data_IF_339038413844
#
_entry.id   IF_339038413844
#
_cell.length_a   1.000
_cell.length_b   1.000
_cell.length_c   1.000
_cell.angle_alpha   90.00
_cell.angle_beta   90.00
_cell.angle_gamma   90.00
#
_symmetry.space_group_name_H-M   'P 1'
#
loop_
_entity.id
_entity.type
_entity.pdbx_description
1 polymer ?
#
# COMPACT_ATOMS: atom_id res chain seq x y z
N UNK A 1 0.30 24.86 3.74
CA UNK A 1 1.67 24.71 3.16
C UNK A 1 1.81 24.01 1.86
N UNK A 2 2.66 24.13 0.86
CA UNK A 2 2.72 23.95 -0.69
C UNK A 2 3.79 22.88 -0.54
N UNK A 3 3.75 22.08 -0.96
CA UNK A 3 4.30 20.97 -1.56
C UNK A 3 3.80 19.87 -3.05
N UNK A 4 4.88 20.71 -4.01
CA UNK A 4 4.65 21.02 -5.01
C UNK A 4 3.40 21.52 -6.14
N UNK A 5 2.64 20.71 -6.71
CA UNK A 5 1.10 21.49 -6.76
C UNK A 5 0.14 21.45 -6.19
N UNK A 6 0.16 20.64 -4.79
CA UNK A 6 -0.67 20.65 -4.35
C UNK A 6 -0.63 21.66 -2.94
N UNK A 7 -1.91 22.26 -2.37
CA UNK A 7 -2.29 22.97 -1.43
C UNK A 7 -2.45 22.45 -0.37
N UNK A 8 -2.08 22.23 0.78
CA UNK A 8 -2.77 21.92 1.94
C UNK A 8 -3.81 22.70 2.55
N UNK A 9 -4.07 21.79 3.39
CA UNK A 9 -5.75 22.39 4.09
C UNK A 9 -5.13 23.75 4.65
N UNK A 10 -6.26 25.22 5.15
CA UNK A 10 -5.87 26.13 5.76
C UNK A 10 -5.47 25.59 7.14
N UNK A 11 -4.31 26.24 7.96
CA UNK A 11 -4.29 25.80 8.98
C UNK A 11 -5.64 25.48 10.03
N UNK A 12 -6.49 26.40 10.57
CA UNK A 12 -7.67 26.74 11.09
C UNK A 12 -8.60 25.64 11.11
N UNK A 13 -8.58 24.85 9.67
CA UNK A 13 -9.44 23.74 9.30
C UNK A 13 -9.12 22.40 9.51
N UNK A 14 -7.15 22.50 9.84
CA UNK A 14 -6.64 20.78 9.98
C UNK A 14 -7.53 20.10 11.37
N UNK A 15 -7.52 20.49 12.33
CA UNK A 15 -7.67 19.92 13.60
C UNK A 15 -9.27 19.30 13.19
N UNK A 16 -10.18 20.53 13.18
CA UNK A 16 -11.54 19.55 12.72
C UNK A 16 -11.11 18.22 11.55
N UNK A 17 -10.88 18.50 10.49
CA UNK A 17 -10.55 17.63 9.83
C UNK A 17 -9.89 15.96 9.97
N UNK A 18 -8.79 16.20 10.89
CA UNK A 18 -7.89 15.45 11.46
C UNK A 18 -8.99 14.44 12.00
N UNK A 19 -9.61 15.37 13.02
CA UNK A 19 -11.06 14.74 13.88
C UNK A 19 -11.82 14.13 13.07
N UNK A 20 -12.38 14.67 12.19
CA UNK A 20 -13.20 14.04 11.38
C UNK A 20 -12.80 12.40 10.30
N UNK A 21 -11.74 12.41 9.74
CA UNK A 21 -11.29 11.14 9.07
C UNK A 21 -11.29 10.30 10.45
N UNK A 22 -10.65 10.47 11.34
CA UNK A 22 -10.45 9.42 12.43
C UNK A 22 -12.05 8.65 12.99
N UNK A 23 -12.94 9.72 12.64
CA UNK A 23 -14.66 9.10 13.51
C UNK A 23 -15.14 8.75 12.29
N UNK A 24 -14.37 8.56 10.77
CA UNK A 24 -15.01 7.92 9.74
C UNK A 24 -14.35 6.96 9.61
N UNK A 25 -13.03 6.51 9.88
CA UNK A 25 -11.99 5.20 10.16
C UNK A 25 -12.59 4.35 11.09
N UNK A 26 -13.02 5.01 11.95
CA UNK A 26 -13.70 3.68 13.97
C UNK A 26 -14.72 3.46 13.31
N UNK A 27 -16.12 4.37 12.82
CA UNK A 27 -17.10 4.00 12.64
C UNK A 27 -17.73 3.78 10.95
N UNK A 28 -17.10 3.29 10.37
CA UNK A 28 -17.69 2.71 9.02
C UNK A 28 -17.05 1.26 8.68
N UNK A 29 -17.56 0.78 10.23
CA UNK A 29 -17.12 -0.90 10.52
C UNK A 29 -17.20 -1.75 9.30
N UNK A 30 -18.30 -1.89 8.47
CA UNK A 30 -18.72 -2.41 7.16
C UNK A 30 -17.51 -2.07 5.95
N UNK A 31 -17.29 -1.04 5.89
CA UNK A 31 -16.11 -1.11 5.11
C UNK A 31 -14.82 -1.96 5.23
N UNK A 32 -14.49 -2.61 4.45
CA UNK A 32 -13.16 -3.66 4.72
C UNK A 32 -12.00 -3.00 5.13
N UNK A 33 -11.69 -3.83 6.21
CA UNK A 33 -10.28 -2.77 7.02
C UNK A 33 -8.97 -2.21 6.38
N UNK A 34 -8.81 -3.21 5.29
CA UNK A 34 -7.35 -2.54 4.19
C UNK A 34 -8.38 -1.00 3.70
N UNK A 35 -9.70 -1.06 3.08
CA UNK A 35 -9.84 -0.59 2.15
C UNK A 35 -9.99 1.08 3.13
N UNK A 36 -10.29 0.94 4.77
CA UNK A 36 -10.52 2.00 5.39
C UNK A 36 -8.87 2.59 6.06
N UNK A 37 -7.94 1.84 5.79
CA UNK A 37 -6.79 2.31 6.38
C UNK A 37 -6.43 3.09 4.55
N UNK A 38 -6.48 2.86 3.95
CA UNK A 38 -6.12 3.19 2.72
C UNK A 38 -6.99 5.04 2.39
N UNK A 39 -8.34 4.57 2.50
CA UNK A 39 -8.88 5.56 2.28
C UNK A 39 -8.61 6.74 3.58
N UNK A 40 -8.23 6.30 4.85
CA UNK A 40 -7.48 7.32 6.08
C UNK A 40 -5.92 7.67 5.35
N UNK A 41 -5.39 7.20 4.57
CA UNK A 41 -4.25 7.64 4.33
C UNK A 41 -4.20 8.38 3.29
N UNK A 42 -4.84 7.97 2.62
CA UNK A 42 -5.23 9.20 1.01
C UNK A 42 -5.70 10.19 1.68
N UNK A 43 -6.80 10.80 3.11
CA UNK A 43 -7.39 11.55 3.26
C UNK A 43 -6.34 12.83 4.14
N UNK A 44 -5.37 11.98 4.97
CA UNK A 44 -4.53 12.81 6.04
C UNK A 44 -3.36 13.42 5.02
N UNK A 45 -2.98 12.82 3.61
CA UNK A 45 -1.98 12.93 2.50
C UNK A 45 -2.46 14.29 2.18
N UNK A 46 -3.94 14.38 1.81
CA UNK A 46 -4.94 15.67 0.94
C UNK A 46 -5.00 16.35 2.36
N UNK A 47 -5.03 16.74 3.54
CA UNK A 47 -5.02 17.23 4.39
C UNK A 47 -3.67 18.47 4.72
N UNK A 48 -2.88 17.38 4.24
CA UNK A 48 -1.41 17.61 4.59
C UNK A 48 -1.24 18.19 5.64
N UNK A 49 -1.18 17.72 7.26
CA UNK A 49 -0.96 18.31 8.49
C UNK A 49 0.01 19.38 9.13
N UNK A 50 1.19 19.01 8.61
CA UNK A 50 2.65 19.12 8.92
C UNK A 50 3.17 19.92 7.70
N UNK A 51 4.53 20.54 8.33
CA UNK A 51 5.45 21.24 7.10
C UNK A 51 5.92 20.28 6.17
N UNK A 52 6.68 19.17 7.35
CA UNK A 52 7.35 18.03 6.18
C UNK A 52 6.93 16.89 6.86
N UNK A 53 7.03 15.97 5.88
CA UNK A 53 6.99 14.31 6.51
C UNK A 53 5.38 13.75 6.65
N UNK A 54 4.77 14.87 6.08
CA UNK A 54 3.27 14.41 5.70
C UNK A 54 2.97 12.62 4.71
N UNK A 55 3.90 12.62 4.22
CA UNK A 55 4.33 11.43 3.11
C UNK A 55 4.77 10.03 4.10
N UNK A 56 5.91 10.17 4.73
CA UNK A 56 6.22 9.63 5.74
C UNK A 56 5.52 9.19 7.55
N UNK A 57 4.58 10.21 7.63
CA UNK A 57 3.83 10.03 8.97
C UNK A 57 2.82 9.10 8.08
N UNK A 58 1.99 9.50 7.03
CA UNK A 58 0.73 8.73 6.50
C UNK A 58 1.31 7.35 6.41
N UNK A 59 2.25 7.12 5.60
CA UNK A 59 2.79 5.17 5.88
C UNK A 59 3.17 4.64 6.91
N UNK A 60 3.63 5.40 8.02
CA UNK A 60 3.40 5.04 9.82
C UNK A 60 2.58 4.81 10.11
N UNK A 61 1.17 5.55 10.12
CA UNK A 61 -0.44 5.53 10.30
C UNK A 61 -0.37 4.42 9.43
N UNK A 62 -0.73 3.85 8.48
CA UNK A 62 -0.68 2.47 7.57
C UNK A 62 -0.50 1.54 8.47
N UNK A 63 1.03 1.35 8.83
CA UNK A 63 1.48 0.24 9.05
C UNK A 63 1.68 0.16 10.72
N UNK A 64 1.55 1.09 11.63
CA UNK A 64 0.67 1.04 12.83
C UNK A 64 -0.73 0.44 12.86
N UNK A 65 -1.35 0.89 11.88
CA UNK A 65 -3.20 -0.03 11.99
C UNK A 65 -3.35 -1.01 11.80
N UNK A 66 -2.35 -1.62 10.35
CA UNK A 66 -2.00 -3.19 10.12
C UNK A 66 -1.21 -3.89 11.06
N UNK A 67 -0.43 -3.31 11.60
CA UNK A 67 0.03 -4.26 12.80
C UNK A 67 -0.65 -4.13 13.90
N UNK A 68 -1.16 -3.51 14.46
CA UNK A 68 -2.28 -3.45 15.41
C UNK A 68 -3.26 -5.25 14.89
N UNK A 69 -3.89 -4.78 14.11
CA UNK A 69 -5.03 -5.82 13.24
C UNK A 69 -4.30 -6.88 12.96
N UNK A 70 -2.85 -7.11 13.19
CA UNK A 70 -1.65 -8.68 12.81
C UNK A 70 -1.52 -8.54 11.55
N UNK A 71 -1.56 -7.30 10.68
CA UNK A 71 -1.00 -7.57 9.35
C UNK A 71 0.27 -7.33 9.10
N UNK A 72 1.30 -8.33 8.41
CA UNK A 72 2.68 -7.52 8.40
C UNK A 72 2.71 -5.89 7.98
N UNK A 73 3.08 -5.25 7.89
CA UNK A 73 4.05 -4.00 7.32
C UNK A 73 3.78 -4.24 5.99
N UNK A 74 3.21 -2.91 5.44
CA UNK A 74 3.24 -2.96 4.07
C UNK A 74 4.56 -1.99 3.26
N UNK A 75 5.46 -2.27 2.48
CA UNK A 75 6.18 -0.95 1.97
C UNK A 75 5.31 -0.84 0.64
N UNK A 76 5.42 0.67 0.02
CA UNK A 76 4.79 0.93 -0.93
C UNK A 76 5.90 1.77 -1.19
N UNK A 77 6.47 1.18 -2.36
CA UNK A 77 8.14 1.37 -2.93
C UNK A 77 8.30 2.18 -4.27
N UNK A 78 9.26 2.98 -3.70
CA UNK A 78 9.34 4.10 -5.00
C UNK A 78 9.61 3.48 -6.39
N UNK A 79 9.34 2.45 -6.82
CA UNK A 79 9.02 1.99 -8.27
C UNK A 79 7.71 1.84 -8.70
N UNK A 80 6.50 2.04 -7.40
CA UNK A 80 4.92 2.33 -7.56
C UNK A 80 5.06 3.29 -7.11
N UNK A 81 5.62 4.33 -6.82
CA UNK A 81 5.92 6.10 -7.06
C UNK A 81 4.98 6.42 -8.12
N UNK A 82 4.66 6.22 -9.09
CA UNK A 82 3.69 6.63 -10.17
C UNK A 82 2.71 6.77 -9.75
N UNK A 83 2.08 5.18 -9.43
CA UNK A 83 0.80 4.88 -8.94
C UNK A 83 0.05 5.29 -7.87
N UNK A 84 1.18 5.47 -6.74
CA UNK A 84 1.05 6.23 -5.58
C UNK A 84 0.48 7.68 -6.28
N UNK A 85 1.23 8.65 -6.52
CA UNK A 85 1.02 10.00 -7.24
C UNK A 85 -0.60 9.83 -7.68
N UNK A 86 -0.53 8.78 -8.48
CA UNK A 86 -1.70 8.80 -9.69
C UNK A 86 -2.91 8.36 -8.56
N UNK A 87 -2.50 7.99 -7.71
CA UNK A 87 -3.90 7.49 -6.68
C UNK A 87 -4.27 8.79 -5.60
N UNK A 88 -3.12 9.37 -5.36
CA UNK A 88 -3.50 11.08 -4.43
C UNK A 88 -4.30 11.79 -5.61
N UNK A 89 -3.85 11.94 -6.67
CA UNK A 89 -3.73 12.81 -7.63
C UNK A 89 -6.07 12.30 -8.02
N UNK A 90 -6.23 11.37 -8.53
CA UNK A 90 -7.40 10.68 -8.61
C UNK A 90 -8.49 10.97 -7.10
N UNK A 91 -7.88 10.58 -6.11
CA UNK A 91 -8.87 11.41 -5.01
C UNK A 91 -9.03 12.99 -5.08
N UNK A 92 -7.54 14.09 -5.25
CA UNK A 92 -7.92 15.34 -5.30
C UNK A 92 -8.87 15.43 -5.85
N UNK A 93 -8.87 14.96 -7.78
CA UNK A 93 -9.42 15.56 -8.35
C UNK A 93 -11.06 15.13 -8.83
N UNK A 94 -11.10 14.03 -8.32
CA UNK A 94 -12.29 12.78 -8.39
C UNK A 94 -13.17 12.66 -7.04
N UNK A 95 -12.32 12.18 -5.52
CA UNK A 95 -12.84 11.63 -4.55
C UNK A 95 -12.88 10.76 -4.70
N UNK A 96 -12.07 9.73 -5.63
CA UNK A 96 -11.96 8.19 -5.91
C UNK A 96 -10.76 7.84 -5.38
N UNK A 97 -11.46 7.09 -4.28
CA UNK A 97 -10.06 5.79 -3.43
C UNK A 97 -9.60 4.95 -3.99
N UNK A 98 -10.53 4.08 -4.99
CA UNK A 98 -10.31 2.94 -6.00
C UNK A 98 -8.44 2.95 -6.19
N UNK A 99 -7.64 4.04 -6.51
CA UNK A 99 -6.75 3.58 -7.11
C UNK A 99 -6.05 3.53 -5.70
N UNK A 100 -6.16 4.40 -4.45
CA UNK A 100 -5.02 3.92 -3.15
C UNK A 100 -5.20 2.26 -2.71
N UNK A 101 -7.04 2.15 -2.43
CA UNK A 101 -7.07 1.14 -2.34
C UNK A 101 -6.61 -0.08 -3.00
N UNK A 102 -6.34 0.16 -4.38
CA UNK A 102 -5.50 -0.78 -5.00
C UNK A 102 -4.19 -0.93 -4.07
N UNK A 103 -3.28 -0.14 -4.28
CA UNK A 103 -1.91 0.22 -3.69
C UNK A 103 -1.68 -0.89 -2.66
N UNK A 104 -2.51 -0.33 -1.51
CA UNK A 104 -2.34 -0.53 -0.09
C UNK A 104 -2.83 -2.20 -0.26
N UNK A 105 -3.40 -2.85 -1.21
CA UNK A 105 -4.08 -4.00 -0.87
C UNK A 105 -2.89 -4.84 -1.43
N UNK A 106 -2.42 -4.50 -3.17
CA UNK A 106 -1.53 -5.11 -3.41
C UNK A 106 -0.39 -5.30 -2.46
N UNK A 107 0.52 -4.24 -1.90
CA UNK A 107 1.38 -4.39 -1.21
C UNK A 107 0.99 -5.15 0.47
N UNK A 108 -0.51 -5.23 0.44
CA UNK A 108 -0.65 -6.04 2.13
C UNK A 108 -0.54 -7.85 1.78
N UNK A 109 -0.90 -8.11 0.09
CA UNK A 109 -1.09 -9.06 -0.42
C UNK A 109 0.50 -9.74 -0.41
N UNK A 110 1.30 -9.01 -1.20
CA UNK A 110 3.10 -9.48 -1.31
C UNK A 110 3.66 -9.22 0.37
N UNK A 111 3.25 -8.58 1.08
CA UNK A 111 3.75 -8.94 2.77
C UNK A 111 3.41 -10.33 3.17
N UNK A 112 1.89 -10.04 2.81
CA UNK A 112 1.55 -11.55 3.13
C UNK A 112 2.34 -13.23 2.84
N UNK A 113 2.14 -12.75 1.45
CA UNK A 113 2.71 -14.17 0.72
C UNK A 113 4.31 -13.98 1.17
N UNK A 114 5.18 -13.08 1.53
CA UNK A 114 5.91 -13.14 1.73
C UNK A 114 6.19 -13.92 3.71
N UNK A 115 5.41 -13.56 4.27
CA UNK A 115 5.21 -14.33 5.50
C UNK A 115 4.79 -15.46 5.39
N UNK A 116 3.92 -15.60 4.79
CA UNK A 116 3.76 -17.08 4.55
C UNK A 116 4.75 -18.07 3.98
N UNK A 117 5.21 -17.75 3.42
CA UNK A 117 6.89 -18.60 2.79
C UNK A 117 7.53 -18.78 3.46
N UNK A 118 7.51 -17.69 4.58
CA UNK A 118 8.84 -18.18 5.48
C UNK A 118 8.31 -18.97 7.13
N UNK A 119 6.97 -18.43 7.07
CA UNK A 119 6.38 -19.62 8.06
C UNK A 119 6.38 -20.91 7.74
N UNK A 120 5.66 -21.22 6.46
CA UNK A 120 5.40 -22.74 6.07
C UNK A 120 7.08 -23.35 5.63
N UNK A 121 8.11 -22.41 6.17
CA UNK A 121 9.35 -23.26 5.60
C UNK A 121 9.96 -23.11 4.38
N UNK A 122 9.02 -22.81 3.22
CA UNK A 122 9.28 -23.05 1.74
C UNK A 122 10.42 -22.62 1.01
N UNK A 123 10.99 -23.10 0.17
CA UNK A 123 12.45 -22.69 -0.86
C UNK A 123 12.09 -21.43 -1.24
N UNK A 124 12.30 -20.67 -0.74
CA UNK A 124 11.98 -18.86 -1.45
C UNK A 124 13.87 -19.22 -2.26
N UNK A 125 13.01 -19.05 -3.72
CA UNK A 125 13.89 -18.63 -5.24
C UNK A 125 13.59 -17.61 -5.39
N UNK A 126 14.55 -16.83 -7.05
CA UNK A 126 13.80 -16.33 -7.46
C UNK A 126 13.37 -16.44 -8.48
N UNK A 127 11.99 -15.71 -9.07
CA UNK A 127 11.09 -16.00 -9.57
C UNK A 127 11.55 -15.83 -11.71
N UNK A 128 12.79 -15.66 -11.55
CA UNK A 128 12.96 -16.54 -12.99
C UNK A 128 13.58 -17.92 -13.18
N UNK A 129 14.25 -18.17 -12.24
CA UNK A 129 14.70 -19.59 -11.54
C UNK A 129 13.36 -20.34 -11.30
N UNK A 130 12.32 -19.93 -10.81
CA UNK A 130 11.06 -20.61 -11.13
C UNK A 130 10.22 -20.87 -12.24
N UNK A 131 10.60 -19.64 -13.27
CA UNK A 131 9.78 -19.62 -14.45
C UNK A 131 10.82 -20.87 -15.44
N UNK A 132 11.82 -20.48 -15.69
CA UNK A 132 12.83 -21.75 -16.07
C UNK A 132 12.58 -22.87 -15.65
N UNK A 133 12.92 -23.63 -14.42
CA UNK A 133 12.63 -24.79 -13.38
C UNK A 133 10.62 -25.37 -14.10
N UNK A 134 9.70 -24.39 -14.48
CA UNK A 134 8.21 -24.78 -14.43
C UNK A 134 7.99 -24.57 -16.30
N UNK A 135 8.90 -23.99 -16.91
CA UNK A 135 9.28 -23.66 -18.29
C UNK A 135 8.18 -22.68 -18.88
N UNK A 136 8.23 -21.92 -17.95
CA UNK A 136 7.25 -20.87 -18.06
C UNK A 136 7.35 -19.63 -18.44
N UNK A 137 7.03 -18.72 -19.38
CA UNK A 137 7.18 -17.58 -19.82
C UNK A 137 7.49 -16.81 -18.21
N UNK A 138 8.98 -16.24 -18.07
CA UNK A 138 9.37 -14.93 -16.96
C UNK A 138 8.38 -13.57 -16.71
N UNK A 139 8.18 -13.31 -18.21
CA UNK A 139 6.96 -11.94 -18.55
C UNK A 139 6.00 -12.26 -17.77
N UNK A 140 5.21 -14.22 -18.43
CA UNK A 140 3.85 -13.69 -18.01
C UNK A 140 3.44 -14.07 -16.35
N UNK A 141 4.51 -14.87 -15.80
CA UNK A 141 4.90 -14.74 -14.22
C UNK A 141 4.85 -13.76 -13.54
N UNK A 142 5.88 -12.51 -14.39
CA UNK A 142 6.35 -11.06 -13.42
C UNK A 142 5.12 -10.40 -13.57
N UNK A 143 3.63 -10.92 -15.11
CA UNK A 143 2.64 -9.74 -14.40
C UNK A 143 1.65 -10.54 -13.56
N UNK A 144 1.67 -11.70 -13.17
CA UNK A 144 0.59 -12.13 -12.55
C UNK A 144 1.42 -11.93 -10.75
N UNK A 145 2.77 -11.83 -10.81
CA UNK A 145 3.30 -11.39 -9.40
C UNK A 145 2.95 -10.10 -8.73
N UNK A 146 2.80 -9.23 -10.40
CA UNK A 146 2.59 -7.40 -9.91
C UNK A 146 1.11 -7.45 -9.53
N UNK A 147 0.30 -8.29 -9.97
CA UNK A 147 -1.16 -8.38 -9.99
C UNK A 147 -1.79 -9.25 -8.73
N UNK A 148 -0.58 -9.77 -7.95
CA UNK A 148 -0.39 -10.66 -6.22
C UNK A 148 -1.54 -11.90 -7.37
N UNK A 149 -1.33 -12.41 -8.21
CA UNK A 149 -2.00 -13.40 -8.70
C UNK A 149 -1.27 -14.98 -8.36
N UNK A 150 -0.18 -14.80 -7.98
CA UNK A 150 0.58 -15.97 -7.25
C UNK A 150 1.37 -15.56 -6.00
N UNK A 151 1.90 -16.91 -5.12
CA UNK A 151 2.27 -15.83 -3.77
C UNK A 151 3.65 -15.57 -3.97
N UNK A 152 3.79 -14.86 -5.39
CA UNK A 152 5.27 -14.11 -5.37
C UNK A 152 5.10 -12.62 -4.78
N UNK A 153 6.51 -12.38 -3.95
CA UNK A 153 6.84 -11.20 -3.39
C UNK A 153 8.46 -10.27 -3.52
N UNK A 154 8.81 -9.21 -3.59
CA UNK A 154 10.19 -8.80 -3.49
C UNK A 154 10.85 -8.70 -2.29
N UNK A 155 11.72 -9.33 -2.31
CA UNK A 155 12.93 -9.13 -1.29
C UNK A 155 14.41 -8.61 -1.84
N UNK A 156 14.76 -7.17 -1.54
CA UNK A 156 15.87 -6.25 -2.35
C UNK A 156 15.91 -6.09 -3.28
N UNK A 157 14.40 -6.01 -3.79
CA UNK A 157 14.26 -5.55 -5.06
C UNK A 157 13.98 -6.60 -6.11
N UNK A 158 13.97 -7.54 -5.81
CA UNK A 158 14.19 -9.12 -6.68
C UNK A 158 13.19 -9.55 -6.63
N UNK A 159 12.11 -10.11 -7.64
CA UNK A 159 10.82 -10.96 -7.71
C UNK A 159 11.10 -12.28 -6.78
N UNK A 160 10.61 -12.98 -6.36
CA UNK A 160 10.94 -14.23 -5.40
C UNK A 160 9.33 -15.06 -5.61
N UNK A 161 9.51 -16.34 -4.99
CA UNK A 161 8.42 -17.05 -5.39
C UNK A 161 8.47 -18.24 -4.00
N UNK A 162 8.00 -18.65 -3.47
CA UNK A 162 8.16 -19.69 -1.98
C UNK A 162 7.77 -20.94 -3.16
N UNK A 163 8.70 -22.19 -3.16
CA UNK A 163 8.69 -23.36 -3.50
C UNK A 163 8.36 -24.54 -2.56
N UNK A 164 7.17 -24.82 -2.49
CA UNK A 164 7.10 -26.56 -1.82
C UNK A 164 8.47 -27.42 -2.26
#
# INVERSE_FOLDING_TARGET
>A
VRVGEHIGLPPEFIEGRIQEILINYNSKIEIPFIHRVAMLHTEFESIHPFIDGNGRMGRVINNYLLTREGFPPIIVRNKEKESYYKALRSYDDFQDYKPMIRVVELSALESLHKRLAYLDGLEIIPLAKYAENNQSSFHSLLNSARRQAIPAFREKGVWKIGKS
#
